data_IF_508508992315
#
_entry.id   IF_508508992315
#
_cell.length_a   1.000
_cell.length_b   1.000
_cell.length_c   1.000
_cell.angle_alpha   90.00
_cell.angle_beta   90.00
_cell.angle_gamma   90.00
#
_symmetry.space_group_name_H-M   'P 1'
#
loop_
_entity.id
_entity.type
_entity.pdbx_description
1 polymer ?
#
# COMPACT_ATOMS: atom_id res chain seq x y z
N UNK A 1 -10.73 -20.02 -16.03
CA UNK A 1 -10.00 -19.07 -14.80
C UNK A 1 -8.68 -19.54 -14.35
N UNK A 2 -7.40 -19.26 -14.14
CA UNK A 2 -6.51 -19.46 -13.91
C UNK A 2 -6.36 -19.60 -12.10
N UNK A 3 -6.04 -20.63 -11.94
CA UNK A 3 -6.21 -21.74 -10.47
C UNK A 3 -5.71 -20.06 -9.35
N UNK A 4 -6.60 -19.43 -8.32
CA UNK A 4 -6.73 -18.70 -7.27
C UNK A 4 -5.21 -19.34 -6.98
N UNK A 5 -4.75 -18.05 -7.20
CA UNK A 5 -2.65 -18.19 -5.65
C UNK A 5 -3.76 -18.29 -4.24
N UNK A 6 -3.37 -19.51 -3.72
CA UNK A 6 -4.17 -19.66 -2.33
C UNK A 6 -2.89 -19.60 -1.29
N UNK A 7 -2.37 -18.10 -1.59
CA UNK A 7 -1.41 -18.02 -0.30
C UNK A 7 -1.46 -18.44 0.98
N UNK A 8 -3.17 -18.81 1.33
CA UNK A 8 -2.96 -19.52 3.23
C UNK A 8 -2.44 -20.53 2.78
N UNK A 9 -2.30 -21.60 2.17
CA UNK A 9 -1.64 -23.01 2.11
C UNK A 9 0.18 -22.79 2.34
N UNK A 10 0.65 -21.41 1.98
CA UNK A 10 1.70 -21.20 1.90
C UNK A 10 2.47 -20.23 2.79
N UNK A 11 1.25 -19.71 3.77
CA UNK A 11 2.55 -19.32 5.11
C UNK A 11 2.88 -19.92 5.75
N UNK A 12 3.48 -21.12 5.93
CA UNK A 12 4.11 -21.98 6.25
C UNK A 12 5.52 -22.06 5.81
N UNK A 13 5.45 -21.85 4.60
CA UNK A 13 6.41 -22.24 3.37
C UNK A 13 8.27 -21.25 3.89
N UNK A 14 9.22 -21.59 3.72
CA UNK A 14 10.24 -20.50 3.79
C UNK A 14 9.67 -19.15 2.89
N UNK A 15 10.16 -18.28 3.19
CA UNK A 15 10.16 -16.89 2.46
C UNK A 15 10.88 -16.92 0.82
N UNK A 16 12.08 -17.82 0.99
CA UNK A 16 12.30 -17.81 -0.79
C UNK A 16 11.70 -18.63 -1.64
N UNK A 17 11.13 -19.43 -1.01
CA UNK A 17 10.15 -20.54 -1.88
C UNK A 17 9.01 -19.81 -2.48
N UNK A 18 8.31 -19.28 -1.19
CA UNK A 18 7.25 -18.19 -1.75
C UNK A 18 7.40 -17.24 -2.71
N UNK A 19 8.83 -16.14 -2.23
CA UNK A 19 9.11 -15.87 -3.39
C UNK A 19 9.28 -15.84 -5.20
N UNK A 20 10.27 -16.90 -5.05
CA UNK A 20 10.50 -17.97 -5.83
C UNK A 20 9.67 -18.33 -7.03
N UNK A 21 8.67 -18.79 -6.16
CA UNK A 21 7.03 -19.05 -7.02
C UNK A 21 6.50 -17.33 -7.46
N UNK A 22 6.43 -17.02 -6.72
CA UNK A 22 5.91 -15.69 -7.43
C UNK A 22 6.55 -14.58 -8.39
N UNK A 23 8.27 -15.06 -8.45
CA UNK A 23 8.63 -14.56 -9.41
C UNK A 23 8.60 -15.75 -10.98
N UNK A 24 8.30 -16.88 -10.59
CA UNK A 24 7.77 -17.41 -11.68
C UNK A 24 6.85 -17.76 -12.70
N UNK A 25 5.86 -17.20 -11.77
CA UNK A 25 4.47 -16.76 -11.70
C UNK A 25 3.94 -15.73 -12.88
N UNK A 26 4.88 -14.05 -12.12
CA UNK A 26 4.79 -13.11 -12.91
C UNK A 26 5.97 -12.60 -13.42
N UNK A 27 6.98 -13.23 -12.88
CA UNK A 27 8.27 -12.47 -13.87
C UNK A 27 8.97 -11.64 -12.46
N UNK A 28 10.81 -11.87 -12.78
CA UNK A 28 11.51 -10.83 -11.81
C UNK A 28 11.27 -9.36 -12.10
N UNK A 29 10.88 -9.05 -13.22
CA UNK A 29 11.13 -7.52 -13.56
C UNK A 29 9.94 -7.10 -13.43
N UNK A 30 8.63 -7.56 -13.47
CA UNK A 30 7.40 -7.54 -13.21
C UNK A 30 7.21 -7.37 -11.53
N UNK A 31 7.53 -8.09 -10.59
CA UNK A 31 7.43 -8.65 -9.42
C UNK A 31 8.13 -6.91 -8.64
N UNK A 32 9.72 -7.07 -9.42
CA UNK A 32 10.84 -5.40 -8.51
C UNK A 32 9.85 -4.26 -9.05
N UNK A 33 9.22 -3.94 -10.32
CA UNK A 33 8.49 -3.75 -10.34
C UNK A 33 7.50 -2.74 -9.79
N UNK A 34 6.58 -3.34 -9.18
CA UNK A 34 5.59 -3.74 -8.31
C UNK A 34 6.20 -3.46 -7.24
N UNK A 35 7.23 -3.98 -5.91
CA UNK A 35 7.45 -3.81 -5.08
C UNK A 35 8.37 -2.11 -5.39
N UNK A 36 8.86 -1.89 -6.25
CA UNK A 36 9.67 -0.62 -6.39
C UNK A 36 8.47 0.32 -6.66
N UNK A 37 7.43 0.30 -6.56
CA UNK A 37 5.99 1.04 -6.71
C UNK A 37 5.32 1.18 -5.27
N UNK A 38 5.16 0.24 -4.51
CA UNK A 38 5.11 -0.32 -3.01
C UNK A 38 6.41 0.95 -2.23
N UNK A 39 7.48 0.81 -2.59
CA UNK A 39 8.42 1.66 -1.82
C UNK A 39 8.10 3.36 -2.02
N UNK A 40 7.53 3.57 -3.29
CA UNK A 40 7.23 4.70 -3.81
C UNK A 40 6.23 5.60 -2.93
N UNK A 41 5.11 4.57 -2.70
CA UNK A 41 3.67 4.93 -1.61
C UNK A 41 3.91 4.85 -0.01
N UNK A 42 5.25 4.43 -0.36
CA UNK A 42 5.59 4.32 1.89
C UNK A 42 6.66 5.31 1.95
N UNK A 43 7.39 5.60 0.96
CA UNK A 43 8.60 6.73 0.79
C UNK A 43 7.01 8.34 0.97
N UNK A 44 6.12 8.32 0.31
CA UNK A 44 5.77 9.25 0.30
C UNK A 44 4.53 9.54 1.19
N UNK A 45 4.27 8.90 2.10
CA UNK A 45 3.30 8.76 3.29
C UNK A 45 4.08 9.16 4.30
N UNK A 46 5.61 9.04 4.24
CA UNK A 46 6.37 9.58 5.45
C UNK A 46 7.28 11.19 4.91
N UNK A 47 6.12 11.49 3.83
CA UNK A 47 7.62 12.79 3.26
C UNK A 47 6.29 13.86 4.00
N UNK A 48 7.02 15.17 3.92
CA UNK A 48 6.60 16.23 4.26
C UNK A 48 5.38 16.80 3.52
N UNK A 49 4.55 17.16 4.39
CA UNK A 49 3.17 17.48 3.24
C UNK A 49 2.51 18.85 3.35
N UNK A 50 2.51 19.73 2.90
CA UNK A 50 1.77 21.01 3.34
C UNK A 50 0.44 21.22 3.36
N UNK A 51 -0.44 20.21 2.85
CA UNK A 51 -1.87 19.77 3.56
C UNK A 51 -2.25 18.27 3.34
N UNK A 52 -2.95 18.03 4.27
CA UNK A 52 -3.78 17.18 3.75
C UNK A 52 -4.88 16.54 2.63
N UNK A 53 -5.23 17.54 2.06
CA UNK A 53 -5.90 17.14 0.37
C UNK A 53 -4.68 16.76 -0.05
N UNK A 54 -3.19 17.38 -0.13
CA UNK A 54 -1.77 17.36 -1.32
C UNK A 54 -1.71 15.66 -1.13
N UNK A 55 -1.50 15.23 0.53
CA UNK A 55 -1.17 14.13 0.77
C UNK A 55 -2.30 12.90 0.71
N UNK A 56 -3.59 13.16 0.32
CA UNK A 56 -4.46 12.39 -0.22
C UNK A 56 -4.23 12.07 -1.67
N UNK A 57 -4.13 13.22 -2.32
CA UNK A 57 -4.63 13.30 -3.94
C UNK A 57 -3.13 13.08 -4.23
N UNK A 58 -2.00 12.37 -3.67
CA UNK A 58 -0.65 11.72 -4.09
C UNK A 58 -0.45 10.48 -3.70
N UNK A 59 -1.14 10.34 -2.32
CA UNK A 59 -1.30 8.88 -2.24
C UNK A 59 -2.29 8.08 -2.55
N UNK A 60 -3.51 8.72 -3.35
CA UNK A 60 -4.41 8.36 -3.72
C UNK A 60 -3.77 7.79 -5.70
N UNK A 61 -3.18 8.71 -6.28
CA UNK A 61 -2.45 8.88 -7.50
C UNK A 61 -1.49 7.88 -7.54
N UNK A 62 -0.38 7.39 -6.49
CA UNK A 62 0.52 6.57 -6.57
C UNK A 62 -0.33 4.67 -5.95
N UNK A 63 -1.72 5.01 -5.65
CA UNK A 63 -1.84 3.58 -5.27
C UNK A 63 -2.64 3.41 -6.64
N UNK A 64 -2.98 4.72 -7.37
CA UNK A 64 -3.67 4.46 -8.33
C UNK A 64 -3.12 3.63 -9.54
N UNK A 65 -1.79 3.40 -9.72
CA UNK A 65 -0.47 3.71 -10.60
C UNK A 65 0.07 2.17 -10.09
N UNK A 66 0.17 1.93 -8.87
CA UNK A 66 0.64 0.75 -8.11
C UNK A 66 -0.25 -0.81 -8.56
N UNK A 67 -1.82 -0.04 -8.18
CA UNK A 67 -3.06 -1.21 -8.24
C UNK A 67 -3.33 -1.37 -10.36
N UNK A 68 -3.23 -0.64 -10.90
CA UNK A 68 -2.67 -0.55 -12.57
C UNK A 68 -1.84 -1.60 -12.96
N UNK A 69 -0.48 -0.96 -12.60
CA UNK A 69 0.52 -1.71 -12.84
C UNK A 69 0.73 -3.33 -11.90
N UNK A 70 0.23 -3.76 -10.97
CA UNK A 70 -0.07 -4.36 -10.29
C UNK A 70 -1.30 -5.44 -10.76
N UNK A 71 -2.35 -4.92 -11.64
CA UNK A 71 -3.45 -5.27 -12.29
C UNK A 71 -3.21 -5.71 -13.39
N UNK A 72 -1.95 -5.34 -14.21
CA UNK A 72 -1.66 -5.88 -15.54
C UNK A 72 -0.64 -7.04 -15.10
N UNK A 73 0.26 -6.90 -14.15
CA UNK A 73 1.28 -7.74 -13.70
C UNK A 73 0.60 -8.86 -12.78
N UNK A 74 0.21 -8.82 -11.89
CA UNK A 74 -0.47 -9.76 -10.51
C UNK A 74 -1.45 -10.19 -10.75
N UNK A 75 -2.84 -9.07 -12.05
CA UNK A 75 -3.90 -9.94 -11.68
C UNK A 75 -4.62 -9.54 -10.65
N UNK A 76 -4.21 -8.21 -9.27
CA UNK A 76 -4.75 -8.20 -8.56
C UNK A 76 -4.15 -6.41 -7.75
N UNK A 77 -4.84 -5.84 -7.27
CA UNK A 77 -4.38 -4.07 -6.64
C UNK A 77 -3.78 -4.79 -5.75
N UNK A 78 -2.48 -4.45 -5.38
CA UNK A 78 -1.55 -4.44 -4.18
C UNK A 78 -1.84 -3.35 -2.98
N UNK A 79 -2.59 -2.58 -2.96
CA UNK A 79 -2.32 -1.32 -1.97
C UNK A 79 -4.53 -1.03 -1.87
N UNK A 80 -4.88 -1.56 -0.78
CA UNK A 80 -6.47 -1.32 -0.45
C UNK A 80 -6.56 0.36 -0.18
N UNK A 81 -7.93 0.71 -0.32
CA UNK A 81 -7.96 2.20 0.24
C UNK A 81 -8.17 2.31 1.60
N UNK A 82 -8.53 0.99 2.39
CA UNK A 82 -8.37 1.17 3.97
C UNK A 82 -7.21 1.01 4.45
N UNK A 83 -5.70 0.49 3.80
CA UNK A 83 -4.34 0.66 3.85
C UNK A 83 -3.83 2.23 3.78
N UNK A 84 -4.42 2.76 2.46
CA UNK A 84 -3.82 4.07 2.84
C UNK A 84 -4.69 5.31 3.51
N UNK A 85 -5.94 5.12 3.87
CA UNK A 85 -6.51 5.71 4.97
C UNK A 85 -5.72 5.53 6.73
N UNK A 86 -5.48 4.36 6.59
CA UNK A 86 -4.80 4.03 8.03
C UNK A 86 -3.18 4.83 7.92
N UNK A 87 -2.38 4.48 6.83
CA UNK A 87 -1.56 5.12 6.32
C UNK A 87 -1.14 6.89 6.86
N UNK A 88 -2.00 7.37 6.20
CA UNK A 88 -2.66 9.01 6.38
C UNK A 88 -3.10 9.47 8.21
N UNK A 89 -4.01 8.72 8.57
CA UNK A 89 -4.04 8.57 10.09
C UNK A 89 -2.91 8.61 10.67
N UNK A 90 -2.25 7.18 11.30
CA UNK A 90 -0.71 7.46 11.13
C UNK A 90 0.25 8.67 11.12
N UNK A 91 0.29 9.74 10.23
CA UNK A 91 1.65 10.51 9.80
C UNK A 91 0.38 11.82 10.28
N UNK A 92 -0.57 11.86 10.67
CA UNK A 92 -1.56 13.16 10.57
C UNK A 92 -0.82 13.50 12.48
N UNK A 93 -0.81 15.05 12.30
CA UNK A 93 0.04 15.92 13.31
C UNK A 93 -0.86 15.26 14.42
N UNK A 94 -0.67 15.60 15.65
CA UNK A 94 -1.20 15.05 17.13
C UNK A 94 -2.40 16.42 17.30
N UNK A 95 -1.79 17.54 16.68
CA UNK A 95 -2.65 18.62 17.12
C UNK A 95 -3.91 18.85 16.30
N UNK A 96 -4.20 18.05 15.21
CA UNK A 96 -5.37 17.76 13.83
C UNK A 96 -6.38 16.88 14.95
N UNK A 97 -5.62 15.27 15.74
CA UNK A 97 -6.29 15.16 17.09
C UNK A 97 -6.68 15.72 17.96
N UNK A 98 -6.08 16.54 18.41
CA UNK A 98 -6.40 17.37 19.94
C UNK A 98 -7.41 18.33 19.66
N UNK A 99 -7.89 18.96 18.08
CA UNK A 99 -8.64 20.02 17.88
C UNK A 99 -9.83 19.64 17.84
N UNK A 100 -9.59 18.35 17.59
CA UNK A 100 -11.51 17.65 17.43
C UNK A 100 -12.46 17.40 19.05
N UNK A 101 -11.40 17.88 20.41
CA UNK A 101 -11.95 17.12 21.47
C UNK A 101 -11.90 18.43 21.88
N UNK A 102 -13.32 19.01 21.90
CA UNK A 102 -13.41 19.86 23.02
C UNK A 102 -14.26 19.27 23.89
N UNK A 103 -13.54 19.31 25.18
CA UNK A 103 -13.66 18.89 26.26
C UNK A 103 -14.63 20.30 26.96
N UNK A 104 -15.62 19.97 26.30
CA UNK A 104 -16.77 21.21 27.38
C UNK A 104 -16.31 20.75 29.00
N UNK A 105 -15.87 22.10 29.52
CA UNK A 105 -16.06 22.06 30.72
C UNK A 105 -17.40 21.43 31.61
N UNK A 106 -17.20 20.84 32.52
CA UNK A 106 -18.81 20.68 33.26
C UNK A 106 -18.76 21.64 33.96
#
# INVERSE_FOLDING_TARGET
MPPEYKMDKKVHEPVHVIWRDIEKRFGLNTVAGVVGLIKRFEAAVNDDFKSVSQLFARLKALKDEANRNSGDALQTGVISLNLMMLKILGVLPNHLWGQAINLTPA
#
